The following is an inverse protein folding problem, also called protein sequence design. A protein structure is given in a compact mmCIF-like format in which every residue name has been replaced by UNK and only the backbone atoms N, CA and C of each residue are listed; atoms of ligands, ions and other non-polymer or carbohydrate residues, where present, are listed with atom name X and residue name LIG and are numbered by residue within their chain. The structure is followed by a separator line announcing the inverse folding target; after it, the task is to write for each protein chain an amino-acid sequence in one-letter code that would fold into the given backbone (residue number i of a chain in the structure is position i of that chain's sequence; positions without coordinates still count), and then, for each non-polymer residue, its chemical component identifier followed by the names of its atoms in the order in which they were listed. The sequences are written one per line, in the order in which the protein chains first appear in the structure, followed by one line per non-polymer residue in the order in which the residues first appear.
data_IF_688985738358
#
_entry.id   IF_688985738358
#
_cell.length_a   1.000
_cell.length_b   1.000
_cell.length_c   1.000
_cell.angle_alpha   90.00
_cell.angle_beta   90.00
_cell.angle_gamma   90.00
#
_symmetry.space_group_name_H-M   'P 1'
#
loop_
_entity.id
_entity.type
_entity.pdbx_description
1 polymer ?
#
# COMPACT_ATOMS: atom_id res chain seq x y z
N UNK A 1 38.97 15.58 2.05
CA UNK A 1 39.88 14.30 1.60
C UNK A 1 39.34 13.30 2.53
N UNK A 2 37.79 12.87 2.36
CA UNK A 2 36.93 12.22 3.11
C UNK A 2 37.63 10.64 2.91
N UNK A 3 38.10 10.13 4.22
CA UNK A 3 37.95 8.41 3.98
C UNK A 3 37.01 8.16 4.46
N UNK A 4 35.93 7.59 3.81
CA UNK A 4 35.10 6.95 3.62
C UNK A 4 35.23 5.38 4.29
N UNK A 5 34.98 4.99 6.25
CA UNK A 5 35.37 3.63 6.26
C UNK A 5 34.40 2.65 6.27
N UNK A 6 35.14 2.38 5.55
CA UNK A 6 34.90 0.92 4.59
C UNK A 6 34.65 -0.05 5.87
N UNK A 7 34.93 -0.17 7.08
CA UNK A 7 34.69 -1.41 8.43
C UNK A 7 33.27 -0.89 8.86
N UNK A 8 32.35 0.33 8.54
CA UNK A 8 31.47 0.06 8.84
C UNK A 8 30.48 -0.78 8.40
N UNK A 9 30.13 -1.09 6.88
CA UNK A 9 28.83 -2.09 6.75
C UNK A 9 29.32 -3.40 6.65
N UNK A 10 30.70 -4.43 6.96
CA UNK A 10 30.50 -5.61 7.83
C UNK A 10 30.25 -6.02 8.75
N UNK A 11 30.20 -4.72 9.43
CA UNK A 11 30.12 -4.39 11.17
C UNK A 11 28.80 -4.90 11.70
N UNK A 12 27.80 -4.41 10.13
CA UNK A 12 26.25 -3.93 10.56
C UNK A 12 25.60 -5.28 10.23
N UNK A 13 26.31 -6.07 9.06
CA UNK A 13 25.63 -7.37 8.09
C UNK A 13 25.76 -8.38 9.81
N UNK A 14 26.80 -8.14 10.67
CA UNK A 14 26.79 -9.44 11.93
C UNK A 14 26.07 -8.88 13.12
N UNK A 15 24.78 -8.16 12.96
CA UNK A 15 24.56 -6.97 13.92
C UNK A 15 23.05 -7.92 14.43
N UNK A 16 22.44 -8.66 13.56
CA UNK A 16 20.53 -8.93 13.57
C UNK A 16 20.99 -10.68 13.89
N UNK A 17 20.92 -10.60 15.05
CA UNK A 17 20.63 -12.58 14.86
C UNK A 17 19.13 -13.33 15.07
N UNK A 18 18.37 -12.35 14.86
CA UNK A 18 16.57 -12.77 15.09
C UNK A 18 16.24 -11.39 14.79
N UNK A 19 14.58 -11.87 13.98
CA UNK A 19 13.84 -10.70 14.14
C UNK A 19 12.48 -11.58 14.67
N UNK A 20 11.83 -10.68 15.78
CA UNK A 20 10.87 -11.45 16.18
C UNK A 20 9.88 -10.35 15.91
N UNK A 21 8.37 -10.46 15.42
CA UNK A 21 7.33 -9.90 15.03
C UNK A 21 6.27 -9.89 16.20
N UNK A 22 5.60 -8.79 16.37
CA UNK A 22 4.87 -8.41 17.89
C UNK A 22 4.08 -7.68 17.29
N UNK A 23 2.44 -7.78 17.35
CA UNK A 23 1.48 -7.09 17.41
C UNK A 23 1.17 -5.76 18.08
N UNK A 24 1.80 -5.85 19.49
CA UNK A 24 2.14 -4.77 20.52
C UNK A 24 3.65 -4.81 20.90
N UNK A 25 3.68 -3.38 21.49
CA UNK A 25 4.95 -2.81 21.74
C UNK A 25 4.90 -2.01 23.47
N UNK A 26 6.09 -2.03 24.01
CA UNK A 26 5.67 -1.17 25.06
C UNK A 26 5.50 0.23 25.09
N UNK A 27 4.91 1.25 25.51
CA UNK A 27 4.67 2.55 25.32
C UNK A 27 6.27 3.61 25.61
N UNK A 28 7.08 2.77 26.14
CA UNK A 28 8.62 3.48 25.82
C UNK A 28 9.42 3.04 24.78
N UNK A 29 9.09 1.73 24.51
CA UNK A 29 9.44 1.22 22.74
C UNK A 29 8.96 2.06 21.45
N UNK A 30 7.33 2.28 21.57
CA UNK A 30 6.84 3.17 20.50
C UNK A 30 7.38 4.67 20.97
N UNK A 31 7.49 5.34 21.87
CA UNK A 31 7.97 6.57 22.27
C UNK A 31 9.41 6.42 21.57
N UNK A 32 10.35 5.46 21.79
CA UNK A 32 11.83 5.52 21.47
C UNK A 32 11.45 5.69 19.80
N UNK A 33 10.69 4.72 19.39
CA UNK A 33 10.61 4.67 18.12
C UNK A 33 10.08 5.71 17.13
N UNK A 34 8.51 6.52 17.44
CA UNK A 34 8.18 7.76 17.43
C UNK A 34 9.33 8.62 17.22
N UNK A 35 9.94 9.25 18.18
CA UNK A 35 11.22 9.99 18.30
C UNK A 35 12.01 9.88 17.08
N UNK A 36 12.79 8.49 16.65
CA UNK A 36 13.32 8.38 15.32
C UNK A 36 12.63 8.33 14.11
N UNK A 37 11.49 8.96 14.24
CA UNK A 37 10.95 8.89 13.23
C UNK A 37 10.82 10.99 12.62
N UNK A 38 11.00 11.73 13.87
CA UNK A 38 10.64 13.10 14.01
C UNK A 38 11.50 13.78 12.73
N UNK A 39 12.75 12.99 13.11
CA UNK A 39 14.25 13.42 11.95
C UNK A 39 14.57 12.87 10.80
N UNK A 40 13.55 11.82 10.27
CA UNK A 40 13.82 11.36 8.91
C UNK A 40 12.59 11.81 8.18
N UNK A 41 12.87 11.47 6.83
CA UNK A 41 12.23 12.14 5.69
C UNK A 41 11.03 10.86 4.69
N UNK A 42 10.86 9.92 5.93
CA UNK A 42 10.08 9.11 5.05
C UNK A 42 8.75 9.71 4.95
N UNK A 43 8.40 9.49 3.97
CA UNK A 43 6.80 9.69 3.52
C UNK A 43 5.39 8.48 4.25
N UNK A 44 6.12 7.45 4.28
CA UNK A 44 5.31 6.39 4.56
C UNK A 44 5.80 6.19 5.87
N UNK A 45 5.93 7.11 7.09
CA UNK A 45 6.12 6.64 8.23
C UNK A 45 4.95 7.64 8.80
N UNK A 46 4.96 7.16 10.58
CA UNK A 46 4.42 8.11 11.48
C UNK A 46 5.04 9.76 12.09
N UNK A 47 5.81 10.09 10.91
CA UNK A 47 6.02 11.49 11.63
C UNK A 47 5.14 12.58 11.73
N UNK A 48 4.02 12.42 11.67
CA UNK A 48 2.70 13.36 12.41
C UNK A 48 2.65 13.37 13.40
N UNK A 49 3.07 12.29 14.15
CA UNK A 49 2.97 11.77 15.38
C UNK A 49 3.54 12.64 16.60
N UNK A 50 3.81 13.80 17.06
CA UNK A 50 4.67 14.03 18.25
C UNK A 50 3.90 13.92 19.54
N UNK A 51 4.99 13.12 20.61
CA UNK A 51 5.23 12.82 21.54
C UNK A 51 5.68 13.38 22.69
N UNK A 52 5.45 14.00 23.77
CA UNK A 52 5.89 14.61 24.76
C UNK A 52 6.09 13.70 25.87
N UNK A 53 5.72 12.91 26.07
CA UNK A 53 6.16 11.66 26.99
C UNK A 53 5.51 9.85 26.40
N UNK A 54 6.03 9.28 27.49
CA UNK A 54 5.93 7.57 26.54
C UNK A 54 4.52 7.10 27.04
N UNK A 55 3.70 7.64 28.44
CA UNK A 55 2.35 7.30 28.63
C UNK A 55 1.34 7.51 27.40
N UNK A 56 1.03 6.06 26.93
CA UNK A 56 -0.41 6.37 25.84
C UNK A 56 0.26 6.39 24.65
N UNK A 57 1.44 6.12 24.22
CA UNK A 57 2.36 5.79 22.97
C UNK A 57 1.43 5.31 21.79
N UNK A 58 1.53 3.99 22.75
CA UNK A 58 0.68 2.85 21.59
C UNK A 58 -0.70 3.01 20.94
N UNK A 59 -1.33 3.32 22.36
CA UNK A 59 -2.43 3.42 22.16
C UNK A 59 -2.36 5.20 21.03
N UNK A 60 -2.32 5.96 21.31
CA UNK A 60 -1.76 7.03 20.40
C UNK A 60 -1.53 6.86 18.89
N UNK A 61 -0.68 5.98 18.98
CA UNK A 61 -0.24 5.21 17.32
C UNK A 61 -1.74 4.41 17.14
N UNK A 62 -1.57 3.90 17.86
CA UNK A 62 -3.16 2.52 17.24
C UNK A 62 -4.40 3.76 16.83
N UNK A 63 -4.78 5.04 17.60
CA UNK A 63 -6.16 5.20 17.24
C UNK A 63 -5.38 6.57 16.00
N UNK A 64 -4.10 6.39 15.94
CA UNK A 64 -4.02 7.55 14.55
C UNK A 64 -4.08 6.83 13.40
N UNK A 65 -3.56 5.25 13.18
CA UNK A 65 -3.41 4.59 12.37
C UNK A 65 -5.03 4.12 11.80
N UNK A 66 -6.03 3.57 13.10
CA UNK A 66 -7.28 3.30 12.77
C UNK A 66 -8.18 4.23 12.70
N UNK A 67 -7.63 5.59 12.56
CA UNK A 67 -8.71 6.78 12.15
C UNK A 67 -8.92 6.37 10.75
N UNK A 68 -8.36 6.12 9.60
CA UNK A 68 -8.73 5.97 8.54
C UNK A 68 -9.58 4.51 8.10
N UNK A 69 -9.25 3.55 8.24
CA UNK A 69 -9.10 2.05 8.47
C UNK A 69 -9.08 1.21 9.50
N UNK A 70 -9.49 0.45 9.72
CA UNK A 70 -9.20 -0.67 10.79
C UNK A 70 -7.99 -1.42 10.24
N UNK A 71 -6.74 -1.14 11.22
CA UNK A 71 -5.33 -1.19 10.49
C UNK A 71 -4.63 -2.09 11.77
N UNK A 72 -4.12 -3.29 11.25
CA UNK A 72 -3.26 -3.96 12.01
C UNK A 72 -1.59 -3.44 12.21
N UNK A 73 -1.40 -3.07 13.48
CA UNK A 73 0.29 -2.99 13.13
C UNK A 73 1.27 -4.30 13.52
N UNK A 74 2.14 -4.29 13.13
CA UNK A 74 3.23 -5.06 13.50
C UNK A 74 4.52 -4.22 13.82
N UNK A 75 5.56 -4.96 14.79
CA UNK A 75 6.44 -4.25 15.52
C UNK A 75 7.47 -5.16 14.96
N UNK A 76 8.44 -5.24 14.47
CA UNK A 76 9.31 -6.01 14.29
C UNK A 76 11.04 -6.16 15.11
N UNK A 77 10.76 -6.69 16.35
CA UNK A 77 12.00 -6.37 17.51
C UNK A 77 13.34 -7.46 16.85
N UNK A 78 14.86 -6.76 16.78
CA UNK A 78 15.90 -7.36 16.24
C UNK A 78 17.04 -7.53 17.85
N UNK A 79 17.67 -8.07 18.00
CA UNK A 79 18.46 -8.49 18.23
C UNK A 79 20.22 -7.68 18.09
N UNK A 80 20.25 -6.78 19.17
CA UNK A 80 21.67 -6.06 18.53
C UNK A 80 23.07 -7.33 19.26
N UNK A 81 23.83 -6.44 18.79
CA UNK A 81 25.07 -7.14 19.35
C UNK A 81 25.44 -6.83 21.01
N UNK A 82 24.51 -6.32 21.78
CA UNK A 82 24.08 -6.27 23.03
C UNK A 82 24.08 -7.10 23.73
N UNK A 83 22.97 -7.79 23.02
CA UNK A 83 21.78 -8.59 23.33
C UNK A 83 20.53 -7.83 24.00
N UNK A 84 20.56 -6.27 23.56
CA UNK A 84 19.20 -5.28 23.95
C UNK A 84 18.21 -5.77 22.93
N UNK A 85 17.01 -6.16 23.01
CA UNK A 85 16.44 -6.11 22.22
C UNK A 85 15.27 -4.67 21.71
N UNK A 86 15.12 -4.31 20.63
CA UNK A 86 14.47 -3.07 20.16
C UNK A 86 13.93 -3.59 18.75
N UNK A 87 13.05 -2.21 18.65
CA UNK A 87 12.34 -2.01 17.69
C UNK A 87 12.73 -1.73 16.36
N UNK A 88 13.40 -2.55 15.31
CA UNK A 88 14.57 -2.24 14.02
C UNK A 88 13.37 -1.86 12.88
N UNK A 89 12.20 -1.69 13.08
CA UNK A 89 10.91 -1.63 12.26
C UNK A 89 9.36 -1.92 12.48
N UNK A 90 8.64 -1.02 11.82
CA UNK A 90 7.25 -1.06 11.65
C UNK A 90 5.98 -1.05 10.74
N UNK A 91 5.22 -1.76 10.61
CA UNK A 91 4.31 -1.54 9.53
C UNK A 91 3.06 -1.81 9.90
N UNK A 92 2.53 -1.71 8.96
CA UNK A 92 0.93 -1.58 9.57
C UNK A 92 0.66 -3.04 7.99
N UNK A 93 -1.26 -3.85 8.31
CA UNK A 93 -1.89 -3.89 7.36
C UNK A 93 -3.26 -3.47 7.40
N UNK A 94 -3.94 -2.70 6.43
CA UNK A 94 -5.18 -2.14 6.79
C UNK A 94 -5.87 -2.84 5.83
N UNK A 95 -6.91 -3.88 6.98
CA UNK A 95 -8.55 -4.67 6.45
C UNK A 95 -8.92 -4.62 5.20
N UNK A 96 -8.90 -2.89 4.64
CA UNK A 96 -9.81 -2.69 3.61
C UNK A 96 -9.20 -1.29 3.00
N UNK A 97 -9.10 -0.81 2.03
CA UNK A 97 -9.10 0.64 1.75
C UNK A 97 -9.53 1.89 2.09
N UNK A 98 -11.04 1.56 2.97
CA UNK A 98 -11.26 2.82 3.24
C UNK A 98 -12.83 2.38 4.46
N UNK A 99 -13.17 2.93 5.39
CA UNK A 99 -14.33 2.49 6.13
C UNK A 99 -15.48 2.32 5.52
N UNK A 100 -15.28 2.84 4.30
CA UNK A 100 -16.72 2.91 3.89
C UNK A 100 -16.84 2.00 2.62
N UNK A 101 -15.78 1.33 2.29
CA UNK A 101 -15.45 0.07 1.14
C UNK A 101 -16.06 -1.17 1.80
N UNK A 102 -17.13 -1.15 0.94
CA UNK A 102 -17.88 -2.18 0.94
C UNK A 102 -17.83 -3.80 1.01
N UNK A 103 -16.51 -4.18 0.42
CA UNK A 103 -16.31 -5.42 0.04
C UNK A 103 -15.16 -6.02 0.74
N UNK A 104 -15.10 -7.19 1.34
CA UNK A 104 -13.63 -7.36 2.03
C UNK A 104 -12.75 -8.26 0.72
N UNK A 105 -11.43 -8.78 1.08
CA UNK A 105 -10.74 -9.43 0.79
C UNK A 105 -9.81 -8.84 0.15
N UNK A 106 -9.62 -7.51 -0.12
CA UNK A 106 -8.89 -6.44 0.13
C UNK A 106 -7.82 -5.71 0.88
N UNK A 107 -7.10 -6.15 1.25
CA UNK A 107 -6.27 -5.73 2.27
C UNK A 107 -5.18 -4.39 1.99
N UNK A 108 -4.71 -3.47 2.62
CA UNK A 108 -3.87 -2.60 2.29
C UNK A 108 -2.50 -2.92 2.71
N UNK A 109 -1.35 -3.17 2.40
CA UNK A 109 -0.05 -3.51 3.10
C UNK A 109 0.53 -1.55 2.84
N UNK A 110 -0.57 -1.20 4.11
CA UNK A 110 0.00 0.41 4.48
C UNK A 110 1.43 0.41 5.13
N UNK A 111 1.72 1.49 5.54
CA UNK A 111 2.72 2.64 5.42
C UNK A 111 3.83 1.33 6.49
N UNK A 112 4.87 1.87 6.13
CA UNK A 112 6.21 0.86 6.87
C UNK A 112 7.58 1.69 6.76
N UNK A 113 7.97 1.59 8.21
CA UNK A 113 9.19 2.20 8.75
C UNK A 113 10.57 1.62 9.53
N UNK A 114 11.76 1.22 8.74
CA UNK A 114 12.71 0.46 8.92
C UNK A 114 13.85 2.16 9.73
N UNK A 115 14.15 1.52 10.67
CA UNK A 115 14.85 2.82 11.35
C UNK A 115 16.35 3.18 10.71
N UNK A 116 16.94 4.41 9.98
CA UNK A 116 18.12 4.34 9.44
C UNK A 116 19.02 3.90 9.40
N UNK A 117 19.65 3.10 10.68
CA UNK A 117 20.62 2.26 10.86
C UNK A 117 20.54 0.91 10.55
N UNK A 118 19.15 0.97 10.36
CA UNK A 118 18.95 -1.09 9.57
C UNK A 118 18.64 -1.04 8.68
N UNK A 119 18.50 -0.13 7.68
CA UNK A 119 17.49 0.42 6.27
C UNK A 119 18.78 -0.92 5.32
N UNK A 120 20.30 -0.67 5.76
CA UNK A 120 21.28 -1.49 4.63
C UNK A 120 21.32 -2.80 4.75
N UNK A 121 20.44 -3.24 6.10
CA UNK A 121 20.27 -4.71 6.50
C UNK A 121 19.24 -5.74 5.42
N UNK A 122 19.29 -5.02 4.33
CA UNK A 122 18.12 -5.87 3.28
C UNK A 122 16.75 -6.68 3.94
N UNK A 123 16.45 -5.31 5.07
CA UNK A 123 15.09 -5.95 5.93
C UNK A 123 13.66 -5.64 5.10
N UNK A 124 13.99 -4.69 3.74
CA UNK A 124 12.48 -4.49 3.64
C UNK A 124 11.93 -5.78 2.93
N UNK A 125 12.61 -6.91 2.12
CA UNK A 125 12.26 -8.35 1.53
C UNK A 125 11.52 -8.85 2.66
N UNK A 126 12.25 -9.42 3.86
CA UNK A 126 11.56 -10.53 5.12
C UNK A 126 10.27 -9.55 5.35
N UNK A 127 10.28 -8.63 5.91
CA UNK A 127 9.24 -6.98 5.93
C UNK A 127 7.91 -7.15 5.02
N UNK A 128 7.98 -7.10 4.09
CA UNK A 128 6.99 -7.24 3.27
C UNK A 128 6.48 -9.23 2.72
N UNK A 129 7.68 -10.01 3.32
CA UNK A 129 7.20 -10.96 2.67
C UNK A 129 6.08 -11.48 3.94
N UNK A 130 6.78 -11.14 5.57
CA UNK A 130 5.75 -11.21 6.66
C UNK A 130 4.35 -10.85 6.63
N UNK A 131 4.14 -9.30 5.82
CA UNK A 131 2.89 -8.89 5.31
C UNK A 131 1.96 -9.63 4.64
N UNK A 132 2.50 -10.29 3.23
CA UNK A 132 1.79 -11.00 2.42
C UNK A 132 1.37 -12.19 2.82
N UNK A 133 2.42 -13.24 3.63
CA UNK A 133 2.12 -14.21 4.12
C UNK A 133 1.01 -13.84 5.84
N UNK A 134 0.88 -12.86 6.04
CA UNK A 134 -0.11 -12.06 7.22
C UNK A 134 -1.45 -12.48 6.09
N UNK A 135 -1.32 -11.82 5.00
CA UNK A 135 -2.89 -11.39 4.36
C UNK A 135 -3.28 -12.43 4.10
N UNK A 136 -2.34 -13.60 3.03
CA UNK A 136 -2.72 -14.69 2.86
C UNK A 136 -3.30 -15.74 3.90
N UNK A 137 -2.28 -15.78 5.31
CA UNK A 137 -3.27 -16.12 6.36
C UNK A 137 -4.62 -16.62 6.91
N UNK A 138 -4.46 -14.88 6.77
CA UNK A 138 -6.05 -14.17 7.42
C UNK A 138 -7.37 -14.40 6.84
N UNK A 139 -7.06 -14.03 5.46
CA UNK A 139 -8.28 -14.26 4.40
C UNK A 139 -8.50 -15.78 3.62
N UNK A 140 -6.76 -16.28 3.30
CA UNK A 140 -7.14 -17.50 2.74
C UNK A 140 -7.84 -17.40 1.23
N UNK A 141 -9.03 -18.29 0.79
CA UNK A 141 -9.61 -18.41 -0.08
C UNK A 141 -10.41 -17.36 -0.15
N UNK A 142 -11.17 -16.03 0.73
CA UNK A 142 -11.09 -15.07 0.81
C UNK A 142 -10.49 -13.98 0.10
N UNK A 143 -9.15 -14.03 -0.13
CA UNK A 143 -8.33 -12.95 -0.62
C UNK A 143 -8.42 -12.59 -2.35
N UNK A 144 -8.83 -11.09 -2.63
CA UNK A 144 -9.29 -11.10 -4.17
C UNK A 144 -7.98 -10.38 -4.28
N UNK A 145 -7.68 -9.69 -3.39
CA UNK A 145 -6.64 -8.56 -4.30
C UNK A 145 -6.06 -7.83 -2.79
N UNK A 146 -4.52 -7.52 -2.87
CA UNK A 146 -3.89 -6.62 -1.91
C UNK A 146 -2.93 -4.97 -2.80
N UNK A 147 -3.64 -3.92 -2.16
CA UNK A 147 -3.12 -3.05 -2.63
C UNK A 147 -1.93 -2.26 -1.31
N UNK A 148 -0.97 -1.59 -2.33
CA UNK A 148 0.34 -1.08 -1.82
C UNK A 148 0.72 0.36 -2.42
N UNK A 149 0.76 1.36 -1.91
CA UNK A 149 1.33 2.55 -2.30
C UNK A 149 2.76 2.93 -1.67
N UNK A 150 4.04 3.06 -2.83
CA UNK A 150 4.99 3.69 -2.09
C UNK A 150 6.16 3.90 -2.99
N UNK A 151 6.66 4.88 -2.81
CA UNK A 151 7.56 5.81 -3.23
C UNK A 151 9.21 5.62 -3.14
N UNK A 152 9.29 4.41 -2.68
CA UNK A 152 10.89 3.97 -2.31
C UNK A 152 11.61 3.30 -3.29
N UNK A 153 12.14 3.24 -3.89
CA UNK A 153 12.86 2.59 -5.21
C UNK A 153 13.22 1.07 -4.70
N UNK A 154 13.63 0.56 -3.73
CA UNK A 154 14.01 0.01 -3.10
C UNK A 154 12.93 -1.17 -2.76
N UNK A 155 11.42 -0.78 -1.91
CA UNK A 155 10.29 -1.48 -2.29
C UNK A 155 10.04 -1.73 -4.11
N UNK A 156 10.14 -0.82 -4.98
CA UNK A 156 9.96 -1.56 -6.10
C UNK A 156 10.40 -2.11 -6.90
N UNK A 157 11.68 -2.39 -6.10
CA UNK A 157 12.50 -3.28 -7.08
C UNK A 157 12.49 -4.79 -6.14
N UNK A 158 11.91 -4.86 -5.21
CA UNK A 158 11.57 -6.03 -4.29
C UNK A 158 10.07 -6.23 -4.82
N UNK A 159 9.62 -5.45 -5.16
CA UNK A 159 7.92 -5.81 -5.64
C UNK A 159 8.02 -6.59 -7.55
N UNK A 160 9.11 -5.70 -8.04
CA UNK A 160 8.93 -6.01 -9.83
C UNK A 160 9.62 -7.10 -9.50
N UNK A 161 10.78 -7.44 -9.00
CA UNK A 161 11.74 -8.74 -9.05
C UNK A 161 10.74 -10.20 -8.70
N UNK A 162 9.68 -9.98 -8.48
CA UNK A 162 8.67 -11.37 -8.36
C UNK A 162 9.41 -12.25 -7.64
N UNK A 163 10.02 -12.10 -6.58
CA UNK A 163 10.43 -12.89 -5.14
C UNK A 163 9.52 -13.79 -4.59
N UNK A 164 8.12 -13.17 -4.60
CA UNK A 164 7.27 -13.54 -4.14
C UNK A 164 5.75 -14.42 -5.01
N UNK A 165 6.49 -14.73 -6.02
CA UNK A 165 5.88 -15.41 -7.37
C UNK A 165 4.28 -14.32 -7.22
N UNK A 166 4.14 -13.15 -6.97
CA UNK A 166 3.12 -12.17 -6.88
C UNK A 166 2.93 -11.12 -7.63
N UNK A 167 2.91 -10.86 -8.96
CA UNK A 167 3.16 -9.95 -9.76
C UNK A 167 2.32 -8.32 -9.71
N UNK A 168 2.71 -7.39 -9.21
CA UNK A 168 1.86 -6.40 -9.00
C UNK A 168 1.55 -5.35 -10.22
N UNK A 169 0.21 -5.08 -10.79
CA UNK A 169 0.32 -3.78 -11.67
C UNK A 169 0.00 -2.67 -11.34
N UNK A 170 0.94 -1.70 -12.02
CA UNK A 170 1.22 -0.52 -11.32
C UNK A 170 -0.54 0.21 -11.74
N UNK A 171 -0.89 1.25 -11.46
CA UNK A 171 -2.28 1.82 -11.39
C UNK A 171 -2.09 3.26 -11.82
N UNK A 172 -0.96 3.78 -11.04
CA UNK A 172 -0.63 5.23 -11.12
C UNK A 172 -0.13 6.36 -9.98
N UNK A 173 -0.12 7.29 -9.69
CA UNK A 173 0.56 7.77 -8.96
C UNK A 173 -0.74 8.75 -7.65
N UNK A 174 -0.32 8.80 -6.69
CA UNK A 174 -1.04 9.71 -5.46
C UNK A 174 -0.60 10.35 -4.79
N UNK A 175 -1.13 11.63 -4.65
CA UNK A 175 -0.29 12.44 -3.43
C UNK A 175 -0.28 12.13 -1.91
N UNK A 176 0.56 12.35 -1.64
CA UNK A 176 0.26 11.94 0.21
C UNK A 176 0.38 13.40 0.55
N UNK A 177 -0.36 14.05 1.18
CA UNK A 177 0.11 15.35 2.15
C UNK A 177 1.07 14.70 3.82
N UNK A 178 2.23 15.21 3.38
CA UNK A 178 2.93 15.20 4.98
C UNK A 178 3.37 16.19 5.37
N UNK A 179 3.42 16.66 6.60
CA UNK A 179 4.20 18.03 7.14
C UNK A 179 4.11 19.19 6.49
N UNK A 180 2.96 19.65 5.85
CA UNK A 180 2.83 20.26 4.06
C UNK A 180 3.16 20.32 2.72
N UNK A 181 4.19 19.14 2.46
CA UNK A 181 4.30 18.85 1.60
C UNK A 181 3.61 17.77 0.75
N UNK A 182 3.12 17.68 -0.27
CA UNK A 182 3.08 17.02 -1.47
C UNK A 182 3.85 15.94 -2.37
N UNK A 183 3.69 14.75 -1.22
CA UNK A 183 4.64 13.38 -2.34
C UNK A 183 4.28 12.62 -2.84
N UNK A 184 4.84 12.63 -3.70
CA UNK A 184 4.11 11.34 -4.62
C UNK A 184 4.93 9.95 -4.66
N UNK A 185 3.88 8.80 -4.63
CA UNK A 185 3.59 7.84 -4.43
C UNK A 185 3.09 7.23 -5.13
N UNK A 186 3.63 5.82 -6.15
CA UNK A 186 3.12 5.36 -6.56
C UNK A 186 2.39 3.83 -6.26
N UNK A 187 1.19 3.74 -6.83
CA UNK A 187 -0.15 3.07 -6.80
C UNK A 187 -0.06 1.42 -7.54
N UNK A 188 0.25 0.20 -6.92
CA UNK A 188 0.29 -0.89 -6.90
C UNK A 188 -1.39 -2.23 -6.48
N UNK A 189 -1.53 -2.99 -7.52
CA UNK A 189 -2.25 -3.66 -7.21
C UNK A 189 -1.59 -5.24 -7.41
N UNK A 190 -2.05 -5.98 -6.57
CA UNK A 190 -2.09 -7.77 -7.13
C UNK A 190 -3.53 -8.14 -7.05
N UNK A 191 -4.02 -9.18 -8.04
CA UNK A 191 -5.41 -9.69 -7.69
C UNK A 191 -5.06 -11.56 -7.95
N UNK A 192 -5.65 -11.86 -6.64
CA UNK A 192 -5.69 -13.26 -6.64
C UNK A 192 -5.76 -13.84 -7.98
N UNK A 193 -5.73 -15.30 -8.23
CA UNK A 193 -5.63 -15.88 -9.74
C UNK A 193 -7.11 -16.49 -9.60
N UNK A 194 -7.74 -16.57 -8.47
CA UNK A 194 -9.77 -16.61 -8.57
C UNK A 194 -9.89 -15.80 -9.06
N UNK A 195 -9.97 -14.67 -8.59
CA UNK A 195 -10.30 -12.87 -9.14
C UNK A 195 -10.05 -12.74 -10.84
N UNK A 196 -8.77 -13.10 -11.17
CA UNK A 196 -8.36 -12.70 -12.19
C UNK A 196 -9.06 -14.02 -13.27
N UNK A 197 -9.83 -15.14 -12.99
CA UNK A 197 -10.34 -16.14 -13.68
C UNK A 197 -12.19 -15.52 -13.89
N UNK A 198 -12.58 -15.27 -12.64
CA UNK A 198 -13.59 -14.72 -12.87
C UNK A 198 -13.85 -13.54 -13.40
N UNK A 199 -13.18 -12.38 -13.39
CA UNK A 199 -13.07 -11.57 -14.57
C UNK A 199 -12.87 -11.59 -15.75
N UNK A 200 -11.83 -12.87 -16.14
CA UNK A 200 -12.22 -13.21 -17.49
C UNK A 200 -13.37 -13.81 -18.31
N UNK A 201 -13.98 -14.60 -17.25
CA UNK A 201 -15.46 -15.02 -17.38
C UNK A 201 -15.94 -14.27 -17.95
N UNK A 202 -15.73 -13.17 -17.36
CA UNK A 202 -16.76 -12.18 -18.11
C UNK A 202 -17.75 -12.13 -18.88
N UNK A 203 -16.59 -11.92 -20.15
CA UNK A 203 -16.42 -11.68 -21.28
C UNK A 203 -17.19 -12.73 -22.68
N UNK A 204 -17.15 -13.58 -21.49
CA UNK A 204 -17.83 -14.66 -22.41
C UNK A 204 -19.41 -15.24 -22.20
N UNK A 205 -19.88 -14.41 -20.86
CA UNK A 205 -21.13 -14.46 -20.51
C UNK A 205 -22.22 -12.96 -21.08
N UNK A 206 -21.89 -12.33 -21.58
CA UNK A 206 -22.90 -11.00 -21.68
C UNK A 206 -23.05 -11.42 -23.21
N UNK A 207 -24.45 -11.45 -23.40
CA UNK A 207 -25.16 -11.75 -24.75
C UNK A 207 -25.35 -10.18 -25.24
N UNK A 208 -25.45 -9.21 -24.14
CA UNK A 208 -25.95 -7.34 -24.80
C UNK A 208 -23.78 -6.81 -25.43
N UNK A 209 -24.14 -6.91 -26.31
CA UNK A 209 -23.07 -6.26 -27.22
C UNK A 209 -23.33 -4.44 -26.69
N UNK A 210 -22.61 -3.93 -25.93
CA UNK A 210 -22.32 -2.62 -25.76
C UNK A 210 -20.77 -2.38 -25.73
N UNK A 211 -20.39 -1.12 -26.78
CA UNK A 211 -18.87 -0.97 -27.02
C UNK A 211 -18.25 -0.11 -25.67
N UNK A 212 -18.94 0.24 -24.56
CA UNK A 212 -18.02 0.98 -23.93
C UNK A 212 -18.26 -0.06 -22.53
N UNK A 213 -18.88 -1.61 -22.61
CA UNK A 213 -19.09 -2.52 -21.61
C UNK A 213 -17.44 -3.45 -21.98
N UNK A 214 -17.32 -3.50 -23.36
CA UNK A 214 -16.55 -3.96 -24.50
C UNK A 214 -14.88 -3.82 -23.72
N UNK A 215 -15.05 -1.82 -24.36
CA UNK A 215 -14.14 -1.51 -23.71
C UNK A 215 -13.29 -1.33 -22.58
N UNK A 216 -14.46 -1.32 -21.17
CA UNK A 216 -14.01 -1.71 -19.88
C UNK A 216 -13.40 -3.09 -19.90
N UNK A 217 -14.00 -4.06 -20.12
CA UNK A 217 -13.22 -5.57 -20.04
C UNK A 217 -11.95 -5.43 -20.75
N UNK A 218 -11.60 -4.69 -21.63
CA UNK A 218 -10.73 -4.77 -22.38
C UNK A 218 -9.56 -4.40 -21.38
N UNK A 219 -9.72 -3.09 -20.66
CA UNK A 219 -8.74 -2.38 -19.43
C UNK A 219 -8.68 -3.02 -18.57
N UNK A 220 -9.60 -3.38 -17.97
CA UNK A 220 -9.56 -4.87 -16.83
C UNK A 220 -8.88 -6.02 -17.36
N UNK A 221 -9.04 -6.43 -18.38
CA UNK A 221 -8.16 -7.80 -19.13
C UNK A 221 -6.77 -7.61 -18.80
N UNK A 222 -6.17 -6.27 -19.24
CA UNK A 222 -4.65 -5.69 -19.27
C UNK A 222 -4.20 -5.05 -18.09
N UNK A 223 -5.32 -5.04 -17.46
CA UNK A 223 -4.86 -4.61 -15.73
C UNK A 223 -4.73 -5.99 -14.78
N UNK A 224 -5.61 -7.11 -15.10
CA UNK A 224 -5.24 -8.39 -14.13
C UNK A 224 -4.01 -9.46 -15.12
N UNK A 225 -3.70 -9.14 -16.29
CA UNK A 225 -2.36 -9.28 -17.03
C UNK A 225 -1.45 -8.65 -16.95
N UNK A 226 -0.91 -7.78 -15.86
CA UNK A 226 0.30 -6.87 -16.17
C UNK A 226 0.52 -6.42 -17.16
N UNK A 227 -0.28 -5.78 -18.07
CA UNK A 227 0.02 -4.52 -19.52
C UNK A 227 -0.42 -3.55 -18.99
N UNK A 228 -0.82 -3.25 -18.00
CA UNK A 228 -1.37 -1.50 -17.85
C UNK A 228 -0.24 -0.88 -17.88
N UNK A 229 -0.82 0.85 -18.41
CA UNK A 229 0.28 1.69 -18.50
C UNK A 229 -0.53 2.85 -17.47
N UNK A 230 0.75 4.11 -17.25
CA UNK A 230 0.12 4.73 -16.26
C UNK A 230 -1.24 5.71 -17.09
N UNK A 231 -0.95 5.31 -18.09
CA UNK A 231 -2.43 6.27 -19.21
C UNK A 231 -3.66 5.61 -19.25
N UNK A 232 -3.63 4.17 -18.63
CA UNK A 232 -4.61 3.07 -18.76
C UNK A 232 -5.44 3.50 -17.86
N UNK A 233 -5.49 4.11 -16.84
CA UNK A 233 -6.04 4.12 -15.42
C UNK A 233 -7.16 5.37 -15.50
N UNK A 234 -6.89 6.50 -16.38
CA UNK A 234 -7.64 7.42 -16.60
C UNK A 234 -8.68 6.72 -17.95
N UNK A 235 -8.19 6.22 -19.06
CA UNK A 235 -8.96 5.78 -19.40
C UNK A 235 -10.25 4.44 -19.12
N UNK A 236 -9.64 3.80 -17.93
CA UNK A 236 -10.17 2.64 -16.87
C UNK A 236 -11.34 3.53 -16.96
N UNK A 237 -11.00 4.78 -16.07
CA UNK A 237 -12.05 5.54 -15.40
C UNK A 237 -13.46 6.37 -16.00
N UNK A 238 -12.49 6.67 -17.51
CA UNK A 238 -13.78 6.81 -18.63
C UNK A 238 -14.36 5.89 -19.10
N UNK A 239 -13.81 4.75 -19.08
CA UNK A 239 -15.16 3.69 -20.18
C UNK A 239 -15.75 2.96 -18.36
N UNK A 240 -15.69 3.65 -17.42
CA UNK A 240 -16.61 3.21 -15.97
C UNK A 240 -17.47 4.10 -16.32
N UNK A 241 -17.47 5.43 -17.06
CA UNK A 241 -18.32 6.68 -16.74
C UNK A 241 -18.99 5.93 -17.97
N UNK A 242 -18.58 5.87 -19.21
CA UNK A 242 -19.47 5.27 -20.47
C UNK A 242 -20.05 4.41 -20.26
N UNK A 243 -19.59 2.88 -19.36
CA UNK A 243 -21.29 2.07 -19.16
C UNK A 243 -21.82 2.52 -18.30
N UNK A 244 -21.88 3.52 -17.18
CA UNK A 244 -22.90 4.05 -16.61
C UNK A 244 -23.58 4.82 -17.26
N UNK A 245 -23.24 5.69 -17.94
CA UNK A 245 -24.02 6.73 -18.99
C UNK A 245 -24.68 5.54 -20.04
N UNK A 246 -24.36 4.97 -20.44
CA UNK A 246 -24.92 3.54 -21.52
C UNK A 246 -25.91 2.63 -20.92
N UNK A 247 -25.55 2.05 -19.54
CA UNK A 247 -26.37 1.30 -19.43
C UNK A 247 -26.97 1.46 -17.96
N UNK A 248 -26.65 2.29 -17.37
CA UNK A 248 -27.11 2.51 -16.09
C UNK A 248 -25.95 1.75 -14.96
N UNK A 249 -26.10 2.20 -13.84
CA UNK A 249 -25.31 1.77 -12.67
C UNK A 249 -25.75 0.08 -12.49
N UNK A 250 -27.01 0.07 -12.53
CA UNK A 250 -27.13 -1.70 -12.51
C UNK A 250 -26.98 -2.89 -13.26
N UNK A 251 -26.08 -2.24 -14.28
CA UNK A 251 -25.32 -3.07 -15.34
C UNK A 251 -24.03 -3.80 -14.40
N UNK A 252 -23.35 -2.75 -14.05
CA UNK A 252 -21.94 -2.77 -12.82
C UNK A 252 -22.40 -3.61 -11.88
N UNK A 253 -23.48 -2.89 -11.55
CA UNK A 253 -24.13 -3.99 -10.03
C UNK A 253 -24.28 -5.38 -9.86
N UNK A 254 -25.21 -5.64 -11.43
CA UNK A 254 -25.53 -7.48 -11.31
C UNK A 254 -24.08 -8.30 -11.97
N UNK A 255 -22.71 -7.79 -11.62
CA UNK A 255 -21.72 -8.24 -11.69
C UNK A 255 -21.07 -8.24 -10.40
N UNK A 256 -21.12 -9.00 -9.60
CA UNK A 256 -20.49 -8.95 -8.03
C UNK A 256 -18.63 -8.98 -8.40
N UNK A 257 -18.46 -9.49 -9.34
CA UNK A 257 -16.79 -9.34 -9.50
C UNK A 257 -15.89 -8.18 -9.78
N UNK A 258 -17.06 -7.53 -10.93
CA UNK A 258 -17.04 -6.22 -11.81
C UNK A 258 -16.94 -5.44 -10.97
N UNK A 259 -18.53 -5.00 -10.06
CA UNK A 259 -18.52 -4.05 -9.48
C UNK A 259 -17.63 -3.91 -8.11
N UNK A 260 -17.29 -4.84 -7.61
CA UNK A 260 -16.02 -4.68 -6.55
C UNK A 260 -14.81 -4.00 -6.73
N UNK A 261 -14.35 -5.01 -8.32
CA UNK A 261 -13.34 -4.17 -8.86
C UNK A 261 -13.22 -2.52 -9.09
N UNK A 262 -14.47 -2.01 -9.66
CA UNK A 262 -14.77 -0.84 -10.02
C UNK A 262 -14.37 0.57 -8.79
N UNK A 263 -15.31 -0.70 -7.89
CA UNK A 263 -15.33 -0.05 -7.00
C UNK A 263 -14.46 0.23 -5.83
N UNK A 264 -13.09 -0.55 -6.02
CA UNK A 264 -11.95 -0.41 -5.18
C UNK A 264 -11.13 0.53 -5.99
N UNK A 265 -10.81 0.63 -8.04
CA UNK A 265 -10.48 1.60 -8.28
C UNK A 265 -10.96 3.05 -8.07
N UNK A 266 -12.34 3.08 -7.78
CA UNK A 266 -12.34 4.64 -7.60
C UNK A 266 -11.92 4.86 -5.99
N UNK A 267 -12.19 3.77 -5.31
CA UNK A 267 -11.46 3.68 -3.88
C UNK A 267 -9.95 4.32 -3.94
N UNK A 268 -9.25 3.95 -4.52
CA UNK A 268 -7.83 4.46 -5.04
C UNK A 268 -7.50 6.01 -5.68
N UNK A 269 -6.93 7.11 -4.90
CA UNK A 269 -7.04 8.15 -4.93
C UNK A 269 -5.82 8.52 -6.29
N UNK A 270 -5.97 7.62 -7.21
CA UNK A 270 -4.44 8.05 -8.25
C UNK A 270 -5.17 9.22 -8.95
N UNK A 271 -4.17 9.83 -9.23
CA UNK A 271 -3.89 11.21 -10.23
C UNK A 271 -3.86 11.15 -11.50
N UNK A 272 -4.67 11.74 -11.84
CA UNK A 272 -4.14 11.92 -13.73
C UNK A 272 -3.45 12.33 -14.53
N UNK A 273 -1.90 12.11 -14.98
CA UNK A 273 -1.23 12.49 -15.34
C UNK A 273 -1.75 13.50 -16.63
N UNK A 274 -2.44 14.54 -15.63
CA UNK A 274 -2.87 15.97 -17.13
C UNK A 274 -1.24 16.18 -17.67
N UNK A 275 -1.12 15.97 -19.31
CA UNK A 275 0.11 16.97 -19.41
C UNK A 275 0.21 17.61 -19.17
N UNK A 276 0.94 18.72 -18.35
CA UNK A 276 0.97 20.27 -18.07
C UNK A 276 0.33 20.50 -17.36
N UNK A 277 0.78 20.40 -15.97
CA UNK A 277 0.21 21.96 -15.30
C UNK A 277 1.14 22.20 -14.39
N UNK A 278 2.16 23.07 -14.48
CA UNK A 278 2.31 23.78 -13.73
C UNK A 278 1.12 24.65 -13.17
N UNK A 279 0.80 25.08 -11.82
CA UNK A 279 0.18 25.80 -11.35
C UNK A 279 -1.50 25.84 -11.19
N UNK A 280 -2.28 25.90 -9.97
CA UNK A 280 -3.07 25.79 -9.50
C UNK A 280 -4.18 24.41 -8.69
N UNK A 281 -3.88 24.39 -7.23
CA UNK A 281 -4.35 23.33 -6.31
C UNK A 281 -6.28 24.49 -5.70
N UNK A 282 -6.59 24.14 -6.17
CA UNK A 282 -8.40 24.59 -5.23
C UNK A 282 -7.91 24.44 -3.77
N UNK A 283 -8.38 24.98 -2.96
CA UNK A 283 -8.44 24.88 -1.71
C UNK A 283 -9.32 23.73 -0.90
N UNK A 284 -10.34 23.47 -1.68
CA UNK A 284 -11.88 22.51 -0.97
C UNK A 284 -11.28 21.00 -0.73
N UNK A 285 -10.34 20.61 -1.01
CA UNK A 285 -9.84 19.24 -0.69
C UNK A 285 -9.44 18.91 1.01
N UNK A 286 -9.25 20.03 1.51
CA UNK A 286 -8.74 20.03 2.52
C UNK A 286 -9.24 19.05 4.17
N UNK A 287 -10.72 18.22 3.61
CA UNK A 287 -11.30 17.57 5.02
C UNK A 287 -11.64 16.57 4.48
N UNK A 288 -10.59 15.43 4.46
CA UNK A 288 -10.80 14.39 5.03
C UNK A 288 -9.58 13.09 4.53
N UNK A 289 -8.46 13.15 5.63
CA UNK A 289 -7.46 12.03 5.12
C UNK A 289 -6.62 12.10 6.47
#
# INVERSE_FOLDING_TARGET
MDILDVNSHTLLMAKLKFIEVRSSASDKDIFNFLHCLQTDDCVHSWNNISMTSAQGALEKLNNYENRIRDTQMFFYYGHTYHNTVEIIAAGCIAHKISHNYKYEGYPVIARCFIRPEFRNLRLYFPILQHRFEYCISLYGKRLKGIHMGTQNPRVFNVVQNNRFGISFCYLGDEYLNQKGSNERVHDYLWFSNKLKRELSELRTGSAQKCGALDKLNNLILQMISNKFTSSSFSSLLSAISDVDLALGESVLNANTGLSEVVDLLRAIPVIEETESHELLLPSTLRKAA
#
